data_IF_631504680555
#
_entry.id   IF_631504680555
#
_cell.length_a   1.000
_cell.length_b   1.000
_cell.length_c   1.000
_cell.angle_alpha   90.00
_cell.angle_beta   90.00
_cell.angle_gamma   90.00
#
_symmetry.space_group_name_H-M   'P 1'
#
loop_
_entity.id
_entity.type
_entity.pdbx_description
1 polymer ?
#
# COMPACT_ATOMS: atom_id res chain seq x y z
N UNK A 1 8.40 6.10 26.77
CA UNK A 1 8.76 4.49 26.26
C UNK A 1 8.71 4.47 24.46
N UNK A 2 6.92 4.90 24.28
CA UNK A 2 6.64 4.44 22.83
C UNK A 2 7.11 5.62 21.53
N UNK A 3 7.27 6.79 22.12
CA UNK A 3 7.66 8.37 21.14
C UNK A 3 9.01 7.94 20.48
N UNK A 4 10.02 7.20 21.88
CA UNK A 4 11.56 7.07 21.12
C UNK A 4 11.39 5.54 20.39
N UNK A 5 10.42 4.83 20.46
CA UNK A 5 10.53 3.50 19.21
C UNK A 5 9.96 4.12 17.93
N UNK A 6 9.06 5.62 17.75
CA UNK A 6 7.91 5.89 16.77
C UNK A 6 9.10 6.70 16.09
N UNK A 7 10.10 7.61 16.71
CA UNK A 7 11.22 8.15 15.83
C UNK A 7 12.00 7.52 15.00
N UNK A 8 12.46 6.24 15.39
CA UNK A 8 13.44 5.17 15.17
C UNK A 8 12.75 4.83 13.91
N UNK A 9 13.86 4.56 13.15
CA UNK A 9 13.62 3.77 11.67
C UNK A 9 12.53 2.20 11.62
N UNK A 10 12.86 1.94 12.76
CA UNK A 10 11.62 0.71 13.02
C UNK A 10 10.49 0.87 13.83
N UNK A 11 10.33 1.65 14.39
CA UNK A 11 8.75 2.18 15.20
C UNK A 11 7.79 3.00 14.33
N UNK A 12 8.59 4.07 13.14
CA UNK A 12 7.88 5.17 12.30
C UNK A 12 6.90 4.59 12.01
N UNK A 13 7.02 3.44 11.11
CA UNK A 13 5.77 2.37 10.56
C UNK A 13 4.32 2.43 11.56
N UNK A 14 5.04 2.10 12.74
CA UNK A 14 4.01 1.68 13.80
C UNK A 14 3.60 2.54 14.42
N UNK A 15 3.46 4.00 14.23
CA UNK A 15 3.01 5.15 15.18
C UNK A 15 1.90 5.17 14.68
N UNK A 16 1.00 4.88 14.00
CA UNK A 16 -0.36 4.77 13.63
C UNK A 16 -1.41 3.53 13.89
N UNK A 17 -0.37 2.37 14.32
CA UNK A 17 -0.98 0.96 14.73
C UNK A 17 -2.00 1.18 15.75
N UNK A 18 -2.21 2.23 16.26
CA UNK A 18 -3.39 1.95 17.55
C UNK A 18 -4.52 2.50 16.93
N UNK A 19 -4.21 3.91 16.06
CA UNK A 19 -5.35 4.13 15.56
C UNK A 19 -6.56 3.52 14.47
N UNK A 20 -6.20 2.28 14.28
CA UNK A 20 -7.06 1.70 13.63
C UNK A 20 -7.04 0.04 13.75
N UNK A 21 -8.01 -0.55 14.81
CA UNK A 21 -7.88 -1.86 15.56
C UNK A 21 -7.89 -2.76 14.32
N UNK A 22 -8.11 -2.51 12.73
CA UNK A 22 -7.35 -3.65 12.18
C UNK A 22 -6.11 -4.26 11.71
N UNK A 23 -5.43 -3.33 12.48
CA UNK A 23 -4.20 -3.24 12.09
C UNK A 23 -3.40 -4.31 13.39
N UNK A 24 -3.85 -4.29 14.15
CA UNK A 24 -3.60 -4.74 15.39
C UNK A 24 -4.02 -6.20 15.55
N UNK A 25 -5.59 -6.21 15.36
CA UNK A 25 -6.57 -7.53 16.02
C UNK A 25 -5.73 -9.08 16.10
N UNK A 26 -4.85 -9.13 14.78
CA UNK A 26 -4.01 -10.03 14.16
C UNK A 26 -3.42 -10.55 15.48
N UNK A 27 -2.87 -9.79 16.08
CA UNK A 27 -2.10 -9.99 17.12
C UNK A 27 -2.75 -11.07 18.55
N UNK A 28 -4.07 -10.88 18.92
CA UNK A 28 -4.76 -11.05 19.95
C UNK A 28 -5.48 -12.28 19.17
N UNK A 29 -5.68 -12.53 17.99
CA UNK A 29 -6.04 -13.37 17.75
C UNK A 29 -5.55 -15.13 17.29
N UNK A 30 -4.86 -15.70 18.41
CA UNK A 30 -3.65 -16.61 18.29
C UNK A 30 -4.02 -17.56 18.03
N UNK A 31 -5.10 -18.16 18.02
CA UNK A 31 -5.80 -19.60 17.43
C UNK A 31 -7.33 -19.74 16.72
N UNK A 32 -7.57 -18.62 16.40
CA UNK A 32 -8.91 -18.49 15.21
C UNK A 32 -8.26 -18.12 13.68
N UNK A 33 -8.14 -19.06 12.49
CA UNK A 33 -7.81 -18.34 11.35
C UNK A 33 -6.53 -18.05 11.10
N UNK A 34 -5.44 -18.02 11.55
CA UNK A 34 -4.14 -17.92 11.17
C UNK A 34 -3.45 -19.61 11.58
N UNK A 35 -2.93 -20.07 10.96
CA UNK A 35 -1.83 -21.20 10.38
C UNK A 35 -0.63 -20.70 11.84
N UNK A 36 -0.06 -21.87 12.61
CA UNK A 36 1.29 -21.03 13.48
C UNK A 36 2.15 -20.54 12.46
N UNK A 37 2.84 -21.39 11.35
CA UNK A 37 3.87 -20.42 10.57
C UNK A 37 3.64 -19.07 10.25
N UNK A 38 2.70 -18.99 9.81
CA UNK A 38 1.88 -17.44 9.07
C UNK A 38 2.07 -16.39 10.34
N UNK A 39 1.47 -16.95 11.66
CA UNK A 39 1.33 -15.85 13.16
C UNK A 39 3.00 -15.41 12.92
N UNK A 40 4.25 -16.66 12.71
CA UNK A 40 5.61 -16.33 13.32
C UNK A 40 5.68 -15.14 12.48
N UNK A 41 5.37 -15.00 10.56
CA UNK A 41 5.85 -14.73 9.82
C UNK A 41 5.31 -13.14 9.78
N UNK A 42 4.27 -12.92 9.85
CA UNK A 42 3.01 -11.78 10.18
C UNK A 42 3.84 -10.96 11.35
N UNK A 43 4.84 -11.71 12.45
CA UNK A 43 5.12 -10.78 13.78
C UNK A 43 6.73 -10.33 13.31
N UNK A 44 7.65 -10.89 12.46
CA UNK A 44 8.73 -11.04 11.22
C UNK A 44 8.61 -9.38 10.69
N UNK A 45 7.32 -9.57 9.72
CA UNK A 45 7.28 -8.33 8.90
C UNK A 45 6.61 -7.03 9.69
N UNK A 46 6.00 -7.25 10.83
CA UNK A 46 5.34 -6.42 11.28
C UNK A 46 6.43 -5.84 12.42
N UNK A 47 7.43 -6.23 13.02
CA UNK A 47 8.79 -5.60 13.49
C UNK A 47 9.79 -4.99 12.62
N UNK A 48 9.79 -5.50 10.94
CA UNK A 48 10.48 -5.70 10.21
C UNK A 48 12.04 -6.24 10.38
N UNK A 49 11.82 -7.55 10.91
CA UNK A 49 12.97 -7.98 11.32
C UNK A 49 13.21 -9.18 9.92
N UNK A 50 13.42 -8.78 8.90
CA UNK A 50 13.37 -9.60 7.46
C UNK A 50 15.19 -9.56 7.43
N UNK A 51 15.64 -10.96 7.70
CA UNK A 51 17.39 -10.88 7.42
C UNK A 51 17.59 -10.22 5.54
N UNK A 52 17.45 -9.04 5.58
CA UNK A 52 18.21 -8.50 4.65
C UNK A 52 19.32 -8.25 4.83
N UNK A 53 20.57 -7.48 4.19
CA UNK A 53 21.99 -6.96 4.17
C UNK A 53 21.61 -5.78 5.47
N UNK A 54 20.92 -5.10 5.39
CA UNK A 54 20.98 -3.90 6.00
C UNK A 54 20.73 -4.33 7.43
N UNK A 55 19.87 -5.64 7.89
CA UNK A 55 19.35 -6.09 9.23
C UNK A 55 20.19 -6.81 9.42
N UNK A 56 21.29 -7.86 8.97
CA UNK A 56 21.76 -8.84 9.21
C UNK A 56 23.58 -8.21 9.28
N UNK A 57 23.64 -7.00 8.78
CA UNK A 57 24.96 -6.09 9.09
C UNK A 57 24.74 -5.92 10.01
N UNK A 58 23.51 -5.11 11.12
CA UNK A 58 23.50 -4.09 12.22
C UNK A 58 24.40 -4.74 13.52
N UNK A 59 25.10 -3.64 13.94
CA UNK A 59 26.09 -3.95 15.23
C UNK A 59 27.11 -4.79 14.68
N UNK A 60 27.79 -5.04 13.38
CA UNK A 60 28.72 -5.83 13.04
C UNK A 60 29.81 -4.82 12.43
N UNK A 61 29.60 -3.38 12.02
CA UNK A 61 30.67 -2.26 11.17
C UNK A 61 30.73 -2.70 10.02
N UNK A 62 30.60 -1.70 8.94
CA UNK A 62 30.46 -2.11 8.60
C UNK A 62 30.30 -2.92 6.46
N UNK A 63 31.11 -2.85 5.44
CA UNK A 63 30.46 -4.17 4.82
C UNK A 63 28.94 -3.80 3.90
N UNK A 64 29.14 -4.10 2.40
CA UNK A 64 28.18 -4.25 1.71
C UNK A 64 27.10 -3.89 1.41
N UNK A 65 25.99 -3.25 1.57
CA UNK A 65 24.79 -2.94 1.93
C UNK A 65 23.28 -3.23 0.98
N UNK A 66 24.41 -2.59 -0.56
CA UNK A 66 23.81 -2.58 -1.95
C UNK A 66 22.87 -3.96 -2.20
N UNK A 67 21.51 -3.75 -2.48
CA UNK A 67 20.58 -4.96 -2.67
C UNK A 67 21.28 -5.98 -3.69
N UNK A 68 21.52 -7.24 -3.07
CA UNK A 68 21.76 -8.30 -4.34
C UNK A 68 21.71 -8.66 -5.19
N UNK A 69 19.89 -8.11 -5.28
CA UNK A 69 18.88 -8.17 -6.51
C UNK A 69 19.30 -7.33 -7.71
N UNK A 70 19.46 -5.55 -7.21
CA UNK A 70 19.50 -4.77 -8.12
C UNK A 70 20.21 -3.53 -8.01
N UNK A 71 21.15 -3.60 -7.39
CA UNK A 71 22.69 -3.28 -6.85
C UNK A 71 21.73 -1.39 -6.47
N UNK A 72 20.59 -1.42 -6.07
CA UNK A 72 20.27 -0.47 -5.08
C UNK A 72 20.75 0.01 -3.62
N UNK A 73 21.24 1.41 -3.75
CA UNK A 73 22.32 1.34 -2.71
C UNK A 73 22.06 0.78 -1.13
N UNK A 74 20.58 0.08 -0.90
CA UNK A 74 20.81 -0.34 0.33
C UNK A 74 19.81 -1.22 0.62
N UNK A 75 19.96 -2.55 0.44
CA UNK A 75 18.46 -3.81 0.95
C UNK A 75 18.24 -3.54 2.25
N UNK A 76 16.94 -2.72 2.34
CA UNK A 76 16.57 -2.37 3.64
C UNK A 76 15.05 -3.25 3.07
N UNK A 77 14.45 -3.94 4.47
CA UNK A 77 12.89 -4.64 4.31
C UNK A 77 11.74 -3.78 2.97
N UNK A 78 11.93 -2.48 3.62
CA UNK A 78 11.12 -1.63 2.91
C UNK A 78 11.39 -1.47 1.20
N UNK A 79 12.91 -1.41 0.53
CA UNK A 79 13.30 -2.00 -0.37
C UNK A 79 12.82 -3.33 -1.03
N UNK A 80 13.42 -4.48 -0.47
CA UNK A 80 13.16 -6.02 -0.91
C UNK A 80 11.71 -6.16 -1.31
N UNK A 81 10.53 -5.11 -0.24
CA UNK A 81 9.44 -5.75 -0.16
C UNK A 81 8.39 -4.86 -1.16
N UNK A 82 8.94 -3.73 -1.09
CA UNK A 82 7.84 -2.55 -2.17
C UNK A 82 8.29 -2.08 -3.51
N UNK A 83 9.72 -2.06 -3.59
CA UNK A 83 10.79 -1.40 -4.52
C UNK A 83 11.12 -2.65 -5.63
N UNK A 84 12.33 -3.38 -4.94
CA UNK A 84 13.01 -4.63 -5.68
C UNK A 84 12.40 -5.24 -6.89
N UNK A 85 12.81 -4.87 -8.06
CA UNK A 85 12.33 -5.69 -9.33
C UNK A 85 12.20 -7.07 -9.05
N UNK A 86 12.71 -7.58 -8.48
CA UNK A 86 12.95 -9.07 -8.35
C UNK A 86 11.57 -9.91 -7.40
N UNK A 87 11.12 -8.67 -7.19
CA UNK A 87 9.82 -9.10 -6.30
C UNK A 87 8.43 -8.04 -7.34
N UNK A 88 8.80 -8.08 -8.13
CA UNK A 88 7.66 -7.09 -8.31
C UNK A 88 6.63 -7.36 -8.55
N UNK A 89 6.61 -9.26 -9.06
CA UNK A 89 5.28 -9.99 -9.49
C UNK A 89 4.37 -10.08 -8.47
N UNK A 90 5.58 -10.44 -7.72
CA UNK A 90 4.67 -10.69 -5.71
C UNK A 90 3.96 -9.33 -5.38
N UNK A 91 4.39 -8.32 -5.66
CA UNK A 91 3.84 -7.12 -4.86
C UNK A 91 2.22 -6.57 -6.19
N UNK A 92 2.17 -7.50 -7.05
CA UNK A 92 1.44 -7.00 -8.14
C UNK A 92 0.17 -8.60 -7.03
N UNK A 93 0.65 -8.89 -7.41
CA UNK A 93 -0.28 -10.88 -6.58
C UNK A 93 -0.64 -10.10 -5.11
N UNK A 94 0.15 -9.57 -4.33
CA UNK A 94 -0.74 -9.03 -3.33
C UNK A 94 -1.67 -7.97 -3.11
N UNK A 95 -1.44 -7.21 -4.13
CA UNK A 95 -2.57 -5.57 -4.68
C UNK A 95 -3.78 -6.16 -4.77
N UNK A 96 -3.86 -7.23 -6.01
CA UNK A 96 -4.63 -7.71 -6.16
C UNK A 96 -5.92 -8.40 -5.22
N UNK A 97 -4.63 -9.14 -4.38
CA UNK A 97 -5.62 -10.39 -3.09
C UNK A 97 -6.29 -8.97 -2.20
N UNK A 98 -5.76 -8.19 -2.29
CA UNK A 98 -6.41 -6.84 -1.65
C UNK A 98 -7.57 -5.55 -2.67
N UNK A 99 -7.54 -5.91 -3.69
CA UNK A 99 -8.27 -5.46 -4.43
C UNK A 99 -9.83 -6.20 -4.77
N UNK A 100 -9.53 -7.68 -4.73
CA UNK A 100 -10.30 -8.72 -5.35
C UNK A 100 -10.92 -8.82 -3.59
N UNK A 101 -10.83 -8.93 -2.58
CA UNK A 101 -11.26 -9.07 -1.44
C UNK A 101 -12.14 -7.84 -1.05
N UNK A 102 -11.49 -6.81 -1.35
CA UNK A 102 -12.23 -5.44 -1.36
C UNK A 102 -13.68 -5.48 -2.18
N UNK A 103 -13.39 -5.42 -3.53
CA UNK A 103 -14.61 -5.53 -4.58
C UNK A 103 -15.52 -7.23 -4.36
N UNK A 104 -15.11 -8.06 -3.39
CA UNK A 104 -16.23 -9.26 -3.14
C UNK A 104 -17.04 -9.01 -1.47
N UNK A 105 -16.50 -8.20 -0.61
CA UNK A 105 -16.85 -7.33 0.28
C UNK A 105 -18.01 -6.73 -0.35
N UNK A 106 -17.33 -5.18 -0.79
CA UNK A 106 -18.60 -4.33 -1.39
C UNK A 106 -19.72 -5.31 -1.75
N UNK A 107 -19.50 -6.29 -3.30
CA UNK A 107 -20.40 -7.34 -3.96
C UNK A 107 -21.81 -7.14 -2.76
N UNK A 108 -20.79 -7.99 -1.83
CA UNK A 108 -21.79 -8.94 -0.55
C UNK A 108 -22.77 -7.80 -0.08
N UNK A 109 -22.55 -6.26 -0.09
CA UNK A 109 -22.85 -5.41 0.54
C UNK A 109 -23.90 -4.53 -0.13
N UNK A 110 -24.39 -5.43 -1.97
CA UNK A 110 -24.94 -4.53 -2.56
C UNK A 110 -24.60 -3.55 -3.11
N UNK A 111 -22.90 -3.50 -3.41
CA UNK A 111 -22.46 -2.52 -4.90
C UNK A 111 -22.43 -3.35 -5.96
N UNK A 112 -23.04 -2.72 -7.01
CA UNK A 112 -22.39 -3.30 -8.22
C UNK A 112 -20.71 -2.56 -8.76
N UNK A 113 -19.87 -3.61 -8.30
CA UNK A 113 -18.00 -3.36 -8.63
C UNK A 113 -17.82 -4.07 -9.88
N UNK A 114 -17.12 -2.83 -10.95
CA UNK A 114 -16.12 -2.64 -11.39
C UNK A 114 -14.94 -2.38 -11.17
N UNK A 115 -14.20 -3.64 -11.50
CA UNK A 115 -12.32 -4.22 -11.32
C UNK A 115 -11.74 -3.20 -12.80
N UNK A 116 -10.77 -2.36 -12.10
CA UNK A 116 -9.87 -2.36 -13.29
C UNK A 116 -10.18 -1.45 -14.48
N UNK A 117 -11.38 0.44 -13.85
CA UNK A 117 -11.52 0.36 -15.78
C UNK A 117 -11.19 1.62 -15.47
N UNK A 118 -10.49 1.33 -17.18
CA UNK A 118 -9.82 2.78 -17.92
C UNK A 118 -10.40 3.77 -18.30
N UNK A 119 -10.49 4.82 -17.94
CA UNK A 119 -11.43 6.23 -18.19
C UNK A 119 -9.97 6.89 -19.12
N UNK A 120 -10.45 7.46 -19.85
CA UNK A 120 -9.98 8.10 -21.00
C UNK A 120 -10.04 9.31 -21.00
N UNK A 121 -9.16 10.26 -20.84
CA UNK A 121 -9.48 11.84 -20.15
C UNK A 121 -8.39 12.75 -21.43
N UNK A 122 -9.25 13.01 -22.46
CA UNK A 122 -8.13 13.53 -23.25
C UNK A 122 -6.87 12.82 -23.89
N UNK A 123 -5.47 13.46 -23.44
CA UNK A 123 -4.47 13.17 -23.59
C UNK A 123 -3.72 11.71 -22.43
N UNK A 124 -4.85 11.88 -21.16
CA UNK A 124 -4.08 11.27 -19.84
C UNK A 124 -5.36 9.71 -20.15
N UNK A 125 -4.96 8.59 -19.42
CA UNK A 125 -5.66 7.90 -18.69
C UNK A 125 -6.09 7.68 -17.47
N UNK A 126 -6.90 7.41 -16.74
CA UNK A 126 -6.99 6.86 -15.46
C UNK A 126 -7.57 5.60 -15.29
N UNK A 127 -6.77 4.82 -14.24
CA UNK A 127 -7.51 3.54 -14.20
C UNK A 127 -7.46 3.49 -12.37
N UNK A 128 -8.34 3.71 -12.40
CA UNK A 128 -8.73 3.22 -10.75
C UNK A 128 -8.85 1.70 -10.71
N UNK A 129 -8.66 1.30 -9.13
CA UNK A 129 -8.33 -0.13 -9.09
C UNK A 129 -10.05 -0.83 -9.05
N UNK A 130 -11.27 0.13 -8.04
CA UNK A 130 -12.59 -0.77 -8.35
C UNK A 130 -13.15 0.96 -8.38
N UNK A 131 -14.43 0.56 -9.13
CA UNK A 131 -15.62 1.78 -9.58
C UNK A 131 -16.76 0.68 -9.15
N UNK A 132 -17.54 1.44 -7.80
CA UNK A 132 -18.46 0.76 -6.83
C UNK A 132 -19.73 1.76 -6.97
N UNK A 133 -20.73 1.21 -7.58
CA UNK A 133 -22.18 2.09 -7.65
C UNK A 133 -23.34 1.49 -6.67
N UNK A 134 -23.81 2.09 -6.00
CA UNK A 134 -24.90 1.61 -5.27
C UNK A 134 -26.49 2.06 -5.96
N UNK A 135 -27.58 1.21 -5.10
CA UNK A 135 -28.58 1.28 -5.82
C UNK A 135 -29.40 2.63 -4.89
N UNK A 136 -29.19 2.91 -4.55
CA UNK A 136 -29.13 4.92 -3.98
C UNK A 136 -28.43 5.79 -4.92
N UNK A 137 -27.88 5.52 -5.78
CA UNK A 137 -27.47 6.33 -6.45
C UNK A 137 -26.06 7.30 -6.10
N UNK A 138 -25.31 6.36 -4.93
CA UNK A 138 -24.15 6.87 -4.78
C UNK A 138 -22.94 5.69 -5.42
N UNK A 139 -21.68 6.56 -5.81
CA UNK A 139 -20.78 6.24 -6.93
C UNK A 139 -19.22 6.07 -5.85
N UNK A 140 -18.25 4.92 -5.94
CA UNK A 140 -17.11 5.31 -4.99
C UNK A 140 -16.26 4.79 -5.97
N UNK A 141 -15.28 5.65 -6.26
CA UNK A 141 -13.88 5.43 -7.05
C UNK A 141 -12.81 5.15 -5.96
N UNK A 142 -12.50 3.90 -6.16
CA UNK A 142 -11.61 3.07 -4.86
C UNK A 142 -9.70 2.96 -5.79
N UNK A 143 -8.96 3.16 -5.07
CA UNK A 143 -8.00 2.65 -5.00
C UNK A 143 -7.07 2.44 -4.08
N UNK A 144 -6.72 0.93 -4.38
CA UNK A 144 -5.60 0.16 -3.36
C UNK A 144 -4.00 0.92 -3.51
N UNK A 145 -3.74 0.69 -2.39
CA UNK A 145 -1.91 0.95 -2.36
C UNK A 145 -1.57 0.76 -1.10
N UNK A 146 -0.47 -0.17 -1.17
CA UNK A 146 0.60 -0.65 -0.06
C UNK A 146 1.94 0.19 0.03
N UNK A 147 2.18 0.83 0.88
CA UNK A 147 2.99 1.94 0.72
C UNK A 147 4.08 1.33 1.72
N UNK A 148 5.39 2.38 1.80
CA UNK A 148 6.26 2.22 2.94
C UNK A 148 6.56 3.59 3.88
N UNK A 149 6.88 3.25 5.18
CA UNK A 149 7.31 4.27 5.63
C UNK A 149 7.82 6.11 4.82
N UNK A 150 8.34 5.93 4.14
CA UNK A 150 9.41 7.15 3.61
C UNK A 150 8.06 8.08 2.83
N UNK A 151 7.08 7.41 2.11
CA UNK A 151 5.84 8.33 2.00
C UNK A 151 4.89 8.91 3.09
N UNK A 152 5.13 8.09 3.81
CA UNK A 152 3.97 8.45 5.25
C UNK A 152 2.57 8.01 4.83
N UNK A 153 2.05 7.39 5.78
CA UNK A 153 0.60 7.20 5.15
C UNK A 153 -0.34 7.93 4.96
N UNK A 154 -0.70 8.99 5.79
CA UNK A 154 -1.55 10.26 5.23
C UNK A 154 -1.12 10.85 4.25
N UNK A 155 0.27 11.05 4.17
CA UNK A 155 0.54 11.65 2.46
C UNK A 155 0.36 10.68 1.71
N UNK A 156 0.71 9.51 1.30
CA UNK A 156 -0.04 8.62 0.28
C UNK A 156 -1.46 8.81 0.13
N UNK A 157 -1.96 8.60 1.23
CA UNK A 157 -3.29 8.70 1.02
C UNK A 157 -4.32 9.98 0.09
N UNK A 158 -3.60 11.26 0.50
CA UNK A 158 -3.89 12.63 -0.05
C UNK A 158 -3.70 12.66 -1.38
N UNK A 159 -2.33 12.13 -1.36
CA UNK A 159 -1.46 12.04 -2.36
C UNK A 159 -2.52 11.32 -3.65
N UNK A 160 -3.47 10.13 -3.47
CA UNK A 160 -4.10 9.17 -4.53
C UNK A 160 -5.82 9.70 -4.57
N UNK A 161 -6.29 10.01 -3.22
CA UNK A 161 -7.69 11.34 -3.33
C UNK A 161 -7.00 12.12 -4.31
N UNK A 162 -6.30 12.51 -4.56
CA UNK A 162 -5.79 14.01 -5.29
C UNK A 162 -5.60 13.77 -6.58
N UNK A 163 -5.30 12.49 -6.41
CA UNK A 163 -5.63 11.97 -8.32
C UNK A 163 -6.32 11.62 -9.01
N UNK A 164 -7.62 11.11 -8.32
CA UNK A 164 -8.28 10.32 -8.66
C UNK A 164 -9.74 11.39 -8.38
N UNK A 165 -9.54 12.62 -7.31
CA UNK A 165 -10.49 13.55 -7.22
C UNK A 165 -10.50 14.79 -8.19
N UNK A 166 -10.26 14.00 -9.76
CA UNK A 166 -10.58 15.36 -10.79
C UNK A 166 -11.66 15.26 -11.54
N UNK A 167 -12.43 16.95 -11.41
CA UNK A 167 -13.58 16.99 -12.46
C UNK A 167 -13.63 16.20 -13.32
N UNK A 168 -12.77 15.97 -14.54
CA UNK A 168 -12.91 14.94 -15.35
C UNK A 168 -12.79 13.64 -15.20
N UNK A 169 -12.81 13.04 -14.21
CA UNK A 169 -12.27 11.82 -14.05
C UNK A 169 -13.85 11.28 -13.76
N UNK A 170 -14.55 11.73 -12.64
CA UNK A 170 -15.92 12.15 -11.79
C UNK A 170 -16.54 12.20 -12.97
N UNK A 171 -17.07 13.04 -13.74
CA UNK A 171 -17.91 13.76 -15.12
C UNK A 171 -17.82 12.68 -16.06
N UNK A 172 -17.11 11.25 -15.73
CA UNK A 172 -16.73 10.00 -16.80
C UNK A 172 -17.32 9.09 -16.28
N UNK A 173 -16.72 9.09 -15.00
CA UNK A 173 -17.57 7.45 -14.05
C UNK A 173 -19.66 8.25 -13.68
N UNK A 174 -19.10 9.40 -13.62
CA UNK A 174 -20.87 9.64 -13.63
C UNK A 174 -21.65 9.31 -14.77
N UNK A 175 -21.48 9.78 -16.12
CA UNK A 175 -21.75 9.71 -17.33
C UNK A 175 -21.71 8.02 -17.48
N UNK A 176 -20.98 7.64 -17.08
CA UNK A 176 -20.93 5.87 -17.03
C UNK A 176 -22.07 4.93 -16.86
N UNK A 177 -22.39 5.91 -15.41
CA UNK A 177 -23.49 4.76 -14.29
C UNK A 177 -24.35 5.56 -14.01
N UNK A 178 -24.93 6.74 -14.77
CA UNK A 178 -25.77 7.66 -14.64
C UNK A 178 -25.92 8.22 -12.96
N UNK A 179 -24.80 8.70 -12.13
CA UNK A 179 -24.58 9.45 -11.20
C UNK A 179 -24.21 10.57 -11.06
N UNK A 180 -25.09 11.82 -10.59
CA UNK A 180 -24.52 13.28 -10.42
C UNK A 180 -23.21 12.76 -9.53
N UNK A 181 -22.41 14.30 -9.67
CA UNK A 181 -20.78 14.54 -9.31
C UNK A 181 -20.88 14.28 -8.09
N UNK A 182 -22.04 14.90 -7.23
CA UNK A 182 -22.06 15.05 -5.62
C UNK A 182 -22.42 13.54 -5.55
N UNK A 183 -22.85 12.81 -6.00
CA UNK A 183 -23.23 11.37 -5.55
C UNK A 183 -21.63 10.21 -5.06
N UNK A 184 -20.26 10.76 -6.20
CA UNK A 184 -19.27 9.97 -6.55
C UNK A 184 -18.25 10.72 -5.37
N UNK A 185 -17.62 9.82 -4.45
CA UNK A 185 -16.61 10.34 -3.49
C UNK A 185 -15.38 9.25 -4.10
N UNK A 186 -14.55 10.08 -3.70
CA UNK A 186 -12.94 9.12 -4.14
C UNK A 186 -12.42 8.70 -2.62
N UNK A 187 -11.99 7.34 -2.77
CA UNK A 187 -11.25 6.38 -1.66
C UNK A 187 -10.44 5.95 -2.05
N UNK A 188 -9.25 6.52 -1.27
CA UNK A 188 -7.43 6.09 -1.44
C UNK A 188 -7.53 4.54 -0.06
N UNK A 189 -7.85 3.28 -0.55
CA UNK A 189 -7.14 2.19 0.36
C UNK A 189 -5.78 2.23 0.50
N UNK A 190 -5.40 2.85 1.58
CA UNK A 190 -3.97 3.05 2.23
C UNK A 190 -3.33 2.12 3.38
N UNK A 191 -2.73 1.05 3.12
CA UNK A 191 -2.13 0.33 4.09
C UNK A 191 -0.58 0.06 4.22
N UNK A 192 -0.14 0.57 5.25
CA UNK A 192 1.44 -0.04 5.03
C UNK A 192 1.61 -1.66 4.34
N UNK A 193 3.03 -2.05 4.22
CA UNK A 193 3.39 -3.30 4.16
C UNK A 193 3.94 -4.22 5.83
N UNK A 194 3.90 -3.72 6.15
CA UNK A 194 3.65 -4.02 7.96
C UNK A 194 2.44 -3.98 8.36
N UNK A 195 1.18 -4.12 7.55
CA UNK A 195 0.24 -3.87 7.94
C UNK A 195 -0.65 -3.08 8.97
N UNK A 196 0.30 -1.94 9.02
CA UNK A 196 -1.01 -0.28 9.51
C UNK A 196 -1.28 0.12 8.19
N UNK A 197 -2.88 0.15 8.99
CA UNK A 197 -3.63 1.33 8.20
C UNK A 197 -3.53 2.70 8.33
N UNK A 198 -3.99 3.08 7.44
CA UNK A 198 -4.13 4.86 7.85
C UNK A 198 -5.54 4.88 8.07
N UNK A 199 -5.85 6.07 9.25
CA UNK A 199 -7.00 5.90 10.26
C UNK A 199 -8.25 6.47 8.71
N UNK A 200 -7.68 7.66 8.06
CA UNK A 200 -8.95 8.29 7.19
C UNK A 200 -9.13 6.70 6.14
N UNK A 201 -8.27 6.11 5.72
CA UNK A 201 -8.69 4.68 4.49
C UNK A 201 -9.27 4.07 5.19
N UNK A 202 -9.52 3.67 6.23
CA UNK A 202 -9.87 2.88 7.46
C UNK A 202 -11.40 3.34 7.55
N UNK A 203 -11.75 4.33 7.74
CA UNK A 203 -12.73 5.12 8.47
C UNK A 203 -13.29 5.20 7.16
N UNK A 204 -13.20 5.99 6.26
CA UNK A 204 -13.95 5.86 5.06
C UNK A 204 -14.40 4.30 3.88
N UNK A 205 -13.82 3.22 4.60
CA UNK A 205 -14.00 1.86 3.96
C UNK A 205 -15.13 1.68 5.13
N UNK A 206 -15.06 1.76 6.16
CA UNK A 206 -16.40 1.50 7.17
C UNK A 206 -17.52 2.31 7.08
N UNK A 207 -17.80 3.80 6.37
CA UNK A 207 -18.41 4.44 6.14
C UNK A 207 -19.17 3.93 5.14
N UNK A 208 -18.63 3.16 4.01
CA UNK A 208 -19.25 2.37 2.75
C UNK A 208 -19.96 0.74 3.47
N UNK A 209 -20.07 0.71 4.75
CA UNK A 209 -20.03 -0.66 5.10
C UNK A 209 -19.36 -1.30 4.98
N UNK A 210 -18.36 -1.06 4.94
CA UNK A 210 -16.55 -2.43 4.58
C UNK A 210 -16.60 -2.84 5.91
N UNK A 211 -16.79 -4.06 6.51
CA UNK A 211 -16.95 -4.08 8.06
C UNK A 211 -15.19 -4.62 8.61
N UNK A 212 -15.15 -4.24 9.74
CA UNK A 212 -13.69 -5.04 10.59
C UNK A 212 -13.42 -6.11 10.29
N UNK A 213 -14.52 -7.06 10.09
CA UNK A 213 -13.39 -8.56 9.47
C UNK A 213 -12.64 -8.37 8.56
N UNK A 214 -13.82 -7.47 7.36
CA UNK A 214 -12.93 -7.41 5.91
C UNK A 214 -11.08 -6.44 6.04
N UNK A 215 -11.67 -5.55 6.65
CA UNK A 215 -10.20 -4.94 6.98
C UNK A 215 -8.88 -5.46 8.14
N UNK A 216 -9.37 -6.20 8.63
CA UNK A 216 -8.25 -7.66 9.26
C UNK A 216 -8.02 -8.54 8.24
N UNK A 217 -8.91 -8.86 7.10
CA UNK A 217 -8.43 -10.10 6.17
C UNK A 217 -7.52 -9.02 5.11
N UNK A 218 -7.74 -7.79 5.34
CA UNK A 218 -7.05 -7.17 4.28
C UNK A 218 -5.52 -6.92 4.81
N UNK A 219 -5.27 -6.73 6.17
CA UNK A 219 -4.11 -6.65 6.96
C UNK A 219 -3.13 -7.85 6.87
N UNK A 220 -4.20 -9.15 7.39
CA UNK A 220 -3.13 -10.46 6.88
C UNK A 220 -2.97 -10.85 5.50
N UNK A 221 -3.36 -10.48 5.03
CA UNK A 221 -3.41 -11.02 3.14
C UNK A 221 -2.03 -10.06 2.95
N UNK A 222 -1.73 -8.85 3.26
CA UNK A 222 -1.05 -8.18 3.38
C UNK A 222 0.55 -7.72 3.84
N UNK A 223 0.25 -8.50 5.22
CA UNK A 223 1.07 -8.74 5.66
C UNK A 223 2.00 -10.78 5.28
N UNK A 224 1.36 -11.73 4.92
CA UNK A 224 1.46 -12.88 4.13
C UNK A 224 2.00 -12.41 2.70
N UNK A 225 1.78 -11.37 2.02
CA UNK A 225 2.10 -10.92 0.49
C UNK A 225 3.57 -10.20 0.83
N UNK A 226 3.47 -9.28 1.96
CA UNK A 226 5.03 -9.19 2.32
C UNK A 226 6.21 -10.08 3.15
N UNK A 227 5.73 -11.20 3.68
CA UNK A 227 6.36 -12.29 3.77
C UNK A 227 7.10 -13.12 2.63
N UNK A 228 5.66 -13.25 1.73
CA UNK A 228 6.04 -13.93 0.08
C UNK A 228 7.32 -13.14 -0.54
N UNK A 229 6.68 -12.39 -0.46
CA UNK A 229 7.57 -10.95 -1.26
C UNK A 229 9.58 -11.46 -0.84
N UNK A 230 9.46 -11.50 0.36
CA UNK A 230 10.59 -11.77 1.22
C UNK A 230 11.37 -12.59 0.79
N UNK A 231 10.41 -14.06 0.65
CA UNK A 231 10.31 -15.23 0.55
C UNK A 231 11.03 -15.47 -0.97
N UNK A 232 10.78 -14.84 -1.93
CA UNK A 232 10.57 -14.79 -3.30
C UNK A 232 12.10 -14.15 -3.45
N UNK A 233 12.38 -13.26 -2.52
CA UNK A 233 13.56 -12.25 -2.99
C UNK A 233 15.24 -13.21 -2.47
N UNK A 234 14.33 -13.80 -1.29
CA UNK A 234 16.06 -14.66 -0.88
C UNK A 234 16.13 -16.05 -1.70
N UNK A 235 14.76 -16.46 -2.24
CA UNK A 235 14.97 -17.74 -2.97
C UNK A 235 15.32 -17.16 -4.52
N UNK A 236 15.27 -16.41 -4.69
CA UNK A 236 15.53 -15.62 -6.54
C UNK A 236 16.91 -15.51 -6.09
N UNK A 237 17.27 -16.13 -7.57
CA UNK A 237 18.98 -15.58 -8.20
C UNK A 237 19.19 -14.90 -8.95
N UNK A 238 17.96 -14.23 -9.66
CA UNK A 238 17.63 -13.06 -10.78
C UNK A 238 18.30 -11.62 -10.86
N UNK A 239 19.03 -11.41 -11.02
CA UNK A 239 20.08 -9.95 -10.94
C UNK A 239 19.35 -9.11 -12.40
N UNK A 240 19.24 -7.89 -11.73
CA UNK A 240 18.00 -6.91 -12.39
C UNK A 240 19.02 -5.45 -12.41
N UNK A 241 20.53 -5.65 -12.73
CA UNK A 241 21.47 -4.34 -12.83
C UNK A 241 20.81 -3.42 -13.42
N UNK A 242 20.79 -2.76 -13.55
CA UNK A 242 20.18 -1.25 -14.11
C UNK A 242 18.90 -0.66 -14.64
N UNK A 243 17.95 -0.93 -13.38
CA UNK A 243 16.83 -0.16 -13.35
C UNK A 243 16.83 0.81 -11.90
N UNK A 244 17.54 1.90 -12.75
CA UNK A 244 17.85 3.10 -11.85
C UNK A 244 16.43 4.01 -11.18
N UNK A 245 16.36 3.62 -9.85
CA UNK A 245 14.87 4.69 -9.41
C UNK A 245 14.71 5.28 -10.02
N UNK A 246 13.84 5.52 -11.09
CA UNK A 246 13.14 6.52 -11.51
C UNK A 246 12.23 7.61 -10.30
N UNK A 247 13.14 8.38 -9.10
CA UNK A 247 12.18 9.25 -8.40
C UNK A 247 11.10 10.19 -9.55
N UNK A 248 10.19 10.26 -9.50
CA UNK A 248 9.19 11.38 -9.42
C UNK A 248 9.61 12.30 -8.97
N UNK A 249 10.37 13.33 -8.65
CA UNK A 249 10.87 14.26 -8.25
C UNK A 249 10.51 15.69 -8.66
N UNK A 250 9.41 15.87 -9.14
CA UNK A 250 8.95 17.34 -9.25
C UNK A 250 9.13 18.87 -8.30
N UNK A 251 10.60 19.49 -8.61
CA UNK A 251 10.79 20.17 -7.73
C UNK A 251 11.96 20.99 -8.68
N UNK A 252 11.31 22.15 -8.71
CA UNK A 252 12.22 22.98 -9.72
C UNK A 252 13.16 23.68 -8.89
N UNK A 253 14.46 23.89 -8.97
CA UNK A 253 15.48 24.52 -8.03
C UNK A 253 15.50 26.36 -9.01
N UNK A 254 15.31 27.38 -8.15
CA UNK A 254 15.33 28.41 -8.58
C UNK A 254 17.19 29.15 -8.95
N UNK A 255 17.04 29.11 -10.35
CA UNK A 255 18.63 29.44 -11.02
C UNK A 255 19.20 30.46 -10.24
N UNK A 256 20.75 30.37 -9.57
CA UNK A 256 21.80 31.43 -9.45
C UNK A 256 22.39 31.88 -10.47
N UNK A 257 21.93 33.26 -10.87
CA UNK A 257 23.08 33.24 -12.28
C UNK A 257 24.29 33.83 -11.40
N UNK A 258 25.41 33.75 -11.55
CA UNK A 258 26.56 34.48 -11.71
C UNK A 258 26.55 34.90 -12.78
N UNK A 259 26.69 36.28 -13.02
CA UNK A 259 27.21 37.11 -14.56
C UNK A 259 28.34 38.20 -14.51
N UNK A 260 29.26 38.39 -14.43
CA UNK A 260 30.73 38.99 -14.54
C UNK A 260 30.49 40.62 -13.42
#
# INVERSE_FOLDING_TARGET
MASRLHCSVDGRELRESSKCGASTAWVYQTAEGIPAADYRHYHQVRIGALPTKVRTRRGIGGGEKSCRACAAPAETPAHVIQMCPRTHGGRIKRHDAVVGLLAETLARRGWSVEKEVLFRLGREALKPDLVAVHHDGTCKVIDVQVVAASQGLSGAFQAKVAKYKRVDLLGAVGARHGVGLEGIEVIACTISWRGVWCRASSDALKKIGVPMGTLKGITTRVLMGSWLNLRTFMRGTSAHHGVGVRGRGGGAQPGMGVGR
#
